data_IF_993573725689
#
_entry.id   IF_993573725689
#
_cell.length_a   1.000
_cell.length_b   1.000
_cell.length_c   1.000
_cell.angle_alpha   90.00
_cell.angle_beta   90.00
_cell.angle_gamma   90.00
#
_symmetry.space_group_name_H-M   'P 1'
#
loop_
_entity.id
_entity.type
_entity.pdbx_description
1 polymer ?
#
# COMPACT_ATOMS: atom_id res chain seq x y z
N UNK A 1 -21.09 -26.01 -12.88
CA UNK A 1 -20.69 -24.92 -11.59
C UNK A 1 -20.38 -25.67 -10.63
N UNK A 2 -19.55 -24.53 -9.38
CA UNK A 2 -19.14 -25.20 -8.46
C UNK A 2 -19.66 -24.56 -7.43
N UNK A 3 -20.94 -25.36 -6.80
CA UNK A 3 -21.53 -24.63 -5.23
C UNK A 3 -20.86 -24.10 -4.75
N UNK A 4 -20.64 -22.80 -4.56
CA UNK A 4 -20.21 -22.41 -3.32
C UNK A 4 -21.05 -22.41 -2.62
N UNK A 5 -20.37 -22.86 -1.23
CA UNK A 5 -21.19 -23.18 0.02
C UNK A 5 -21.70 -21.59 0.44
N UNK A 6 -22.94 -21.22 0.46
CA UNK A 6 -23.08 -19.70 0.15
C UNK A 6 -24.03 -19.79 1.13
N UNK A 7 -24.85 -18.31 1.33
CA UNK A 7 -25.54 -18.41 2.91
C UNK A 7 -27.45 -18.49 2.28
N UNK A 8 -27.64 -18.93 0.89
CA UNK A 8 -29.00 -19.51 0.48
C UNK A 8 -29.46 -18.61 0.20
N UNK A 9 -29.49 -16.92 0.42
CA UNK A 9 -30.14 -16.05 1.08
C UNK A 9 -30.42 -15.14 -0.03
N UNK A 10 -31.83 -14.42 -0.51
CA UNK A 10 -32.00 -13.57 -1.26
C UNK A 10 -32.05 -11.99 -1.02
N UNK A 11 -31.45 -12.19 0.31
CA UNK A 11 -31.02 -10.83 1.25
C UNK A 11 -29.80 -10.07 0.07
N UNK A 12 -29.73 -8.82 -0.77
CA UNK A 12 -28.06 -8.23 -1.06
C UNK A 12 -26.90 -8.26 -0.68
N UNK A 13 -27.30 -8.11 0.43
CA UNK A 13 -25.86 -7.72 1.68
C UNK A 13 -25.48 -9.47 1.72
N UNK A 14 -26.15 -10.42 2.02
CA UNK A 14 -25.49 -11.34 1.97
C UNK A 14 -24.88 -11.93 0.67
N UNK A 15 -25.64 -11.91 -0.19
CA UNK A 15 -25.16 -12.35 -1.78
C UNK A 15 -24.03 -11.39 -2.29
N UNK A 16 -23.74 -10.22 -1.77
CA UNK A 16 -22.36 -9.67 -1.93
C UNK A 16 -21.46 -9.80 -0.49
N UNK A 17 -22.26 -10.29 0.47
CA UNK A 17 -20.91 -11.14 1.52
C UNK A 17 -20.33 -12.39 0.90
N UNK A 18 -20.69 -13.18 0.06
CA UNK A 18 -20.32 -14.28 -0.48
C UNK A 18 -18.88 -13.90 -1.95
N UNK A 19 -19.34 -13.18 -2.15
CA UNK A 19 -17.63 -12.62 -2.91
C UNK A 19 -17.03 -11.57 -2.04
N UNK A 20 -17.30 -10.44 -1.00
CA UNK A 20 -16.77 -9.58 -0.79
C UNK A 20 -16.06 -10.15 0.70
N UNK A 21 -16.46 -10.79 1.54
CA UNK A 21 -15.87 -11.58 2.90
C UNK A 21 -15.28 -13.21 2.69
N UNK A 22 -15.02 -13.78 1.14
CA UNK A 22 -14.23 -14.03 1.17
C UNK A 22 -12.87 -13.53 1.07
N UNK A 23 -11.84 -14.39 2.30
CA UNK A 23 -10.78 -13.68 2.74
C UNK A 23 -9.53 -13.37 1.84
N UNK A 24 -8.88 -12.00 1.68
CA UNK A 24 -8.16 -11.63 0.64
C UNK A 24 -9.05 -10.74 -0.55
N UNK A 25 -10.11 -10.83 -0.53
CA UNK A 25 -11.33 -10.09 -1.99
C UNK A 25 -11.06 -8.77 -1.55
N UNK A 26 -11.79 -8.49 -0.04
CA UNK A 26 -11.17 -6.46 0.02
C UNK A 26 -9.94 -6.58 -0.28
N UNK A 27 -8.61 -6.69 0.02
CA UNK A 27 -7.56 -6.48 0.17
C UNK A 27 -7.21 -6.24 -1.84
N UNK A 28 -7.73 -7.35 -2.25
CA UNK A 28 -7.50 -6.99 -3.99
C UNK A 28 -8.15 -5.81 -4.46
N UNK A 29 -9.58 -5.88 -3.86
CA UNK A 29 -10.28 -4.90 -4.42
C UNK A 29 -9.42 -3.45 -4.03
N UNK A 30 -9.09 -3.49 -2.68
CA UNK A 30 -8.54 -1.95 -2.32
C UNK A 30 -7.15 -1.93 -3.29
N UNK A 31 -6.35 -3.16 -3.53
CA UNK A 31 -5.19 -2.41 -4.49
C UNK A 31 -5.17 -2.58 -6.40
N UNK A 32 -6.89 -2.60 -6.64
CA UNK A 32 -7.31 -2.14 -7.71
C UNK A 32 -7.35 -0.46 -7.35
N UNK A 33 -7.98 -0.12 -6.27
CA UNK A 33 -8.47 1.26 -5.94
C UNK A 33 -7.33 2.35 -6.00
N UNK A 34 -6.05 1.49 -5.09
CA UNK A 34 -4.54 2.30 -5.63
C UNK A 34 -4.20 1.98 -6.78
N UNK A 35 -4.74 1.58 -8.05
CA UNK A 35 -4.27 1.65 -9.04
C UNK A 35 -3.35 0.40 -9.58
N UNK A 36 -3.00 -0.56 -8.70
CA UNK A 36 -2.95 -1.53 -9.41
C UNK A 36 -3.54 -2.20 -10.90
N UNK A 37 -2.95 -2.36 -12.14
CA UNK A 37 -3.20 -3.22 -13.03
C UNK A 37 -3.04 -4.26 -13.48
N UNK A 38 -1.94 -4.90 -12.96
CA UNK A 38 -1.39 -5.82 -12.90
C UNK A 38 -0.87 -6.81 -12.37
N UNK A 39 -0.71 -8.17 -12.36
CA UNK A 39 -0.54 -9.09 -11.28
C UNK A 39 0.81 -9.22 -10.51
N UNK A 40 1.76 -8.43 -10.77
CA UNK A 40 2.83 -8.49 -9.85
C UNK A 40 3.13 -7.45 -9.08
N UNK A 41 2.09 -6.28 -9.59
CA UNK A 41 1.42 -5.53 -8.81
C UNK A 41 0.72 -5.39 -7.77
N UNK A 42 -0.22 -6.03 -8.03
CA UNK A 42 -1.37 -6.37 -6.82
C UNK A 42 -0.74 -7.99 -5.71
N UNK A 43 0.51 -8.50 -6.25
CA UNK A 43 1.50 -9.39 -5.85
C UNK A 43 2.40 -8.03 -4.72
N UNK A 44 2.97 -7.49 -4.99
CA UNK A 44 4.17 -6.68 -4.16
C UNK A 44 2.72 -5.70 -3.41
N UNK A 45 1.86 -5.38 -3.11
CA UNK A 45 0.90 -4.93 -2.02
C UNK A 45 0.13 -5.87 -1.23
N UNK A 46 -0.06 -7.14 -1.96
CA UNK A 46 -0.29 -8.13 -0.99
C UNK A 46 0.50 -9.77 -1.06
N UNK A 47 1.81 -8.89 0.39
CA UNK A 47 3.09 -10.07 -0.07
C UNK A 47 2.79 -11.27 0.63
N UNK A 48 1.89 -11.22 1.84
CA UNK A 48 1.23 -12.56 2.41
C UNK A 48 0.23 -13.29 1.70
N UNK A 49 0.11 -13.26 0.49
CA UNK A 49 -0.82 -13.83 -0.65
C UNK A 49 -0.29 -14.66 -1.46
N UNK A 50 -0.55 -15.72 -1.50
CA UNK A 50 0.14 -16.67 -2.56
C UNK A 50 0.03 -16.50 -3.59
N UNK A 51 0.52 -16.57 -4.87
CA UNK A 51 0.11 -16.23 -6.02
C UNK A 51 -0.73 -17.45 -7.18
N UNK A 52 -1.69 -18.25 -6.37
CA UNK A 52 -2.16 -19.60 -6.72
C UNK A 52 -3.11 -18.96 -6.21
N UNK A 53 -3.42 -18.28 -5.16
CA UNK A 53 -4.76 -17.90 -4.23
C UNK A 53 -4.95 -16.26 -5.08
N UNK A 54 -4.25 -15.47 -5.28
CA UNK A 54 -4.30 -14.38 -6.05
C UNK A 54 -4.80 -14.55 -7.53
N UNK A 55 -4.67 -15.63 -7.96
CA UNK A 55 -5.06 -16.01 -9.37
C UNK A 55 -6.58 -16.46 -9.54
N UNK A 56 -6.87 -17.18 -8.36
CA UNK A 56 -8.06 -17.93 -7.94
C UNK A 56 -9.03 -16.78 -7.58
N UNK A 57 -8.88 -15.54 -6.69
CA UNK A 57 -9.59 -14.45 -6.31
C UNK A 57 -10.09 -13.06 -7.64
N UNK A 58 -8.79 -13.16 -8.60
CA UNK A 58 -8.86 -12.74 -9.72
C UNK A 58 -9.73 -13.16 -10.62
N UNK A 59 -9.79 -14.41 -10.75
CA UNK A 59 -11.11 -15.41 -11.67
C UNK A 59 -12.62 -15.27 -10.56
N UNK A 60 -12.71 -15.27 -9.75
CA UNK A 60 -13.90 -15.26 -8.86
C UNK A 60 -14.64 -13.81 -8.62
N UNK A 61 -13.58 -12.76 -9.05
CA UNK A 61 -13.89 -11.43 -9.40
C UNK A 61 -13.93 -10.88 -10.69
N UNK A 62 -13.83 -11.65 -12.00
CA UNK A 62 -13.89 -11.57 -12.66
C UNK A 62 -15.49 -12.10 -12.73
N UNK A 63 -15.84 -13.60 -12.62
CA UNK A 63 -16.42 -14.24 -12.93
C UNK A 63 -17.96 -13.18 -12.36
N UNK A 64 -17.71 -12.67 -10.83
CA UNK A 64 -18.65 -11.52 -10.36
C UNK A 64 -18.66 -10.10 -11.61
N UNK A 65 -18.51 -9.77 -12.02
CA UNK A 65 -18.45 -9.12 -12.90
C UNK A 65 -17.52 -7.58 -12.22
N UNK A 66 -16.53 -7.94 -11.14
CA UNK A 66 -16.04 -6.72 -10.60
C UNK A 66 -15.23 -6.17 -11.08
N UNK A 67 -14.50 -6.94 -11.84
CA UNK A 67 -13.08 -6.28 -12.52
C UNK A 67 -13.16 -7.26 -14.20
N UNK A 68 -12.38 -6.37 -14.80
CA UNK A 68 -12.49 -6.78 -16.40
C UNK A 68 -10.92 -7.17 -16.47
N UNK A 69 -10.61 -8.29 -17.76
CA UNK A 69 -9.56 -8.57 -17.99
C UNK A 69 -9.09 -8.88 -19.51
N UNK A 70 -7.91 -8.02 -19.60
CA UNK A 70 -7.64 -7.42 -21.29
C UNK A 70 -6.31 -8.35 -21.33
N UNK A 71 -6.69 -8.72 -22.39
CA UNK A 71 -5.12 -9.21 -22.73
C UNK A 71 -4.42 -8.55 -23.84
N UNK A 72 -3.62 -8.22 -24.59
CA UNK A 72 -2.80 -7.87 -25.27
C UNK A 72 -2.52 -8.52 -26.09
N UNK A 73 -1.94 -7.88 -27.30
CA UNK A 73 -1.30 -9.38 -28.52
C UNK A 73 0.30 -9.29 -28.13
N UNK A 74 0.81 -8.69 -27.12
CA UNK A 74 2.14 -9.34 -26.61
C UNK A 74 2.03 -9.90 -25.51
N UNK A 75 1.32 -10.38 -25.32
CA UNK A 75 0.95 -11.62 -23.59
C UNK A 75 0.44 -10.66 -22.81
N UNK A 76 0.82 -9.65 -22.95
CA UNK A 76 0.10 -8.67 -21.36
C UNK A 76 -1.16 -8.93 -20.62
N UNK A 77 -1.55 -9.04 -19.51
CA UNK A 77 -2.59 -9.23 -19.17
C UNK A 77 -2.93 -7.94 -17.96
N UNK A 78 -3.37 -7.46 -18.17
CA UNK A 78 -4.07 -6.23 -17.32
C UNK A 78 -5.39 -6.37 -16.56
N UNK A 79 -5.13 -5.86 -15.78
CA UNK A 79 -6.76 -6.23 -14.86
C UNK A 79 -7.31 -4.94 -14.53
N UNK A 80 -8.88 -4.81 -14.32
CA UNK A 80 -9.43 -3.19 -14.37
C UNK A 80 -10.44 -3.45 -13.40
N UNK A 81 -11.58 -2.66 -12.78
CA UNK A 81 -12.68 -2.58 -12.30
C UNK A 81 -13.43 -1.83 -13.37
N UNK A 82 -14.73 -2.77 -12.78
CA UNK A 82 -16.18 -2.63 -13.69
C UNK A 82 -16.56 -1.26 -13.24
N UNK A 83 -17.55 -0.81 -13.66
CA UNK A 83 -18.14 0.19 -13.39
C UNK A 83 -18.51 -0.23 -11.59
N UNK A 84 -19.25 -1.82 -11.49
CA UNK A 84 -19.24 -2.47 -10.50
C UNK A 84 -18.76 -2.51 -9.50
N UNK A 85 -17.31 -2.57 -10.00
CA UNK A 85 -16.10 -2.53 -9.32
C UNK A 85 -15.65 -1.50 -8.59
N UNK A 86 -15.74 -0.21 -9.13
CA UNK A 86 -15.92 1.32 -8.98
C UNK A 86 -16.79 1.44 -7.79
N UNK A 87 -17.78 0.98 -7.83
CA UNK A 87 -18.87 1.00 -6.52
C UNK A 87 -18.53 0.66 -5.17
N UNK A 88 -17.26 -0.21 -5.47
CA UNK A 88 -17.01 -0.76 -4.36
C UNK A 88 -16.24 0.16 -3.13
N UNK A 89 -15.76 1.23 -3.29
CA UNK A 89 -14.49 2.26 -3.39
C UNK A 89 -15.12 3.17 -1.44
N UNK A 90 -16.52 3.29 -1.82
CA UNK A 90 -17.04 3.69 -0.59
C UNK A 90 -16.93 2.91 0.54
N UNK A 91 -17.21 1.48 -0.01
CA UNK A 91 -17.10 0.46 1.28
C UNK A 91 -15.60 -0.27 1.66
N UNK A 92 -14.80 0.14 0.46
CA UNK A 92 -13.12 -0.62 1.13
C UNK A 92 -12.93 1.11 2.20
N UNK A 93 -13.04 2.12 1.64
CA UNK A 93 -12.49 2.97 2.16
C UNK A 93 -13.63 3.32 4.07
N UNK A 94 -14.88 2.76 3.82
CA UNK A 94 -15.43 3.20 5.18
C UNK A 94 -14.95 1.80 5.99
N UNK A 95 -14.43 0.68 5.29
CA UNK A 95 -13.66 -1.03 6.16
C UNK A 95 -12.31 0.14 7.01
N UNK A 96 -11.32 0.97 6.44
CA UNK A 96 -10.41 1.55 6.59
C UNK A 96 -10.49 2.91 7.80
N UNK A 97 -11.92 3.37 7.41
CA UNK A 97 -11.95 4.61 8.24
C UNK A 97 -12.65 3.61 9.40
N UNK A 98 -13.36 2.77 9.47
CA UNK A 98 -13.73 1.92 11.05
C UNK A 98 -12.79 1.38 11.70
N UNK A 99 -11.84 0.45 10.75
CA UNK A 99 -10.73 0.51 11.66
C UNK A 99 -9.79 0.89 11.86
N UNK A 100 -9.37 2.22 11.72
CA UNK A 100 -8.70 3.19 11.60
C UNK A 100 -9.18 4.27 13.33
N UNK A 101 -10.28 4.16 13.52
CA UNK A 101 -11.44 4.73 13.79
C UNK A 101 -11.75 3.98 15.97
N UNK A 102 -11.87 2.59 15.66
CA UNK A 102 -12.10 1.96 16.82
C UNK A 102 -10.98 0.50 16.96
N UNK A 103 -9.74 0.34 15.89
CA UNK A 103 -9.19 -0.82 16.21
C UNK A 103 -7.63 -0.58 16.69
N UNK A 104 -7.28 -0.98 18.21
CA UNK A 104 -5.77 -0.44 18.38
C UNK A 104 -4.47 -0.19 17.35
N UNK A 105 -4.46 1.10 17.47
CA UNK A 105 -2.88 1.28 17.15
C UNK A 105 -1.55 0.30 17.58
N UNK A 106 -1.68 0.02 18.68
CA UNK A 106 -0.71 -1.10 19.02
C UNK A 106 -1.06 -2.82 18.13
N UNK A 107 -2.27 -2.64 18.05
CA UNK A 107 -2.34 -3.78 17.12
C UNK A 107 -1.71 -4.10 15.82
N UNK A 108 -1.69 -2.97 15.33
CA UNK A 108 -1.25 -2.80 13.45
C UNK A 108 0.23 -2.86 13.88
N UNK A 109 0.76 -1.89 14.99
CA UNK A 109 2.58 -1.71 14.78
C UNK A 109 2.91 -3.13 15.49
N UNK A 110 1.85 -3.96 15.64
CA UNK A 110 2.86 -5.59 15.90
C UNK A 110 3.21 -6.54 14.60
N UNK A 111 2.25 -6.13 13.48
CA UNK A 111 2.38 -7.07 12.61
C UNK A 111 3.08 -6.03 11.36
N UNK A 112 4.18 -5.13 11.58
CA UNK A 112 4.77 -4.35 10.68
C UNK A 112 5.13 -5.29 9.74
N UNK A 113 5.15 -5.03 8.18
CA UNK A 113 5.59 -5.49 6.47
C UNK A 113 6.07 -4.20 6.02
N UNK A 114 7.68 -4.82 5.99
CA UNK A 114 8.36 -3.58 5.55
C UNK A 114 7.67 -3.05 3.95
N UNK A 115 7.41 -4.71 2.77
CA UNK A 115 7.02 -4.48 1.66
C UNK A 115 6.13 -3.59 1.47
N UNK A 116 4.66 -4.02 2.40
CA UNK A 116 3.66 -3.62 2.59
C UNK A 116 4.29 -1.92 2.72
N UNK A 117 4.68 -1.00 3.44
CA UNK A 117 4.80 -0.25 4.10
C UNK A 117 5.61 1.01 2.60
N UNK A 118 6.36 0.00 2.14
CA UNK A 118 7.36 0.63 1.06
C UNK A 118 6.17 0.56 0.03
N UNK A 119 6.00 -0.37 -0.76
CA UNK A 119 4.75 0.34 -1.54
C UNK A 119 3.69 1.33 -1.41
N UNK A 120 2.56 1.50 -0.26
CA UNK A 120 2.09 2.07 -0.03
C UNK A 120 2.96 3.45 -0.24
N UNK A 121 4.02 3.81 0.23
CA UNK A 121 4.70 5.22 0.16
C UNK A 121 4.64 5.17 -1.52
N UNK A 122 5.60 4.28 -2.09
CA UNK A 122 5.86 4.44 -3.33
C UNK A 122 4.93 5.28 -4.07
N UNK A 123 3.10 4.32 -3.81
CA UNK A 123 2.32 5.02 -4.46
C UNK A 123 1.58 6.30 -4.02
N UNK A 124 2.13 6.85 -3.17
CA UNK A 124 1.71 7.99 -2.49
C UNK A 124 2.60 9.09 -2.54
N UNK A 125 3.70 8.99 -3.01
CA UNK A 125 4.36 9.86 -2.93
C UNK A 125 4.29 11.21 -4.20
N UNK A 126 4.03 12.31 -3.09
CA UNK A 126 3.48 13.72 -4.39
C UNK A 126 5.16 14.39 -5.00
N UNK A 127 5.04 13.60 -6.18
CA UNK A 127 6.74 13.69 -7.14
C UNK A 127 6.69 15.09 -7.50
N UNK A 128 5.72 15.95 -7.80
CA UNK A 128 5.74 17.35 -8.13
C UNK A 128 6.45 18.41 -7.22
N UNK A 129 6.52 17.64 -5.79
CA UNK A 129 7.66 17.93 -4.34
C UNK A 129 8.84 17.76 -4.63
N UNK A 130 9.18 16.77 -5.59
CA UNK A 130 10.58 16.34 -5.59
C UNK A 130 10.98 17.20 -6.73
N UNK A 131 12.73 17.25 -6.63
CA UNK A 131 13.09 17.26 -7.72
C UNK A 131 12.99 17.09 -8.86
N UNK A 132 13.22 17.93 -9.95
CA UNK A 132 12.97 17.33 -11.76
C UNK A 132 14.07 16.56 -12.06
N UNK A 133 14.87 16.62 -11.57
CA UNK A 133 16.46 15.97 -11.81
C UNK A 133 15.61 14.05 -11.22
N UNK A 134 16.45 13.12 -11.57
CA UNK A 134 16.52 11.86 -10.78
C UNK A 134 16.54 12.27 -9.18
N UNK A 135 15.95 11.69 -8.27
CA UNK A 135 16.30 12.03 -6.94
C UNK A 135 16.05 10.08 -6.42
N UNK A 136 16.91 9.59 -5.61
CA UNK A 136 16.91 8.60 -5.04
C UNK A 136 17.32 9.01 -3.29
N UNK A 137 16.08 8.36 -3.01
CA UNK A 137 15.61 8.42 -1.17
C UNK A 137 16.20 7.10 -1.09
N UNK A 138 17.08 7.21 -0.17
CA UNK A 138 17.28 5.19 0.65
C UNK A 138 16.27 5.19 2.09
N UNK A 139 15.71 4.00 2.57
CA UNK A 139 15.35 4.02 3.78
C UNK A 139 15.81 2.72 3.91
N UNK A 140 16.36 3.20 5.13
CA UNK A 140 17.04 1.83 5.98
C UNK A 140 16.73 2.28 7.58
N UNK A 141 16.50 0.38 7.67
CA UNK A 141 15.58 -0.34 8.77
C UNK A 141 17.12 -1.30 9.07
N UNK A 142 17.67 -0.92 10.62
CA UNK A 142 18.97 -1.26 10.77
C UNK A 142 18.38 -2.47 11.50
N UNK A 143 17.56 -2.56 12.34
CA UNK A 143 16.48 -3.60 13.10
C UNK A 143 16.35 -5.36 11.98
N UNK A 144 16.10 -4.88 10.60
CA UNK A 144 15.54 -5.51 10.04
C UNK A 144 16.21 -6.84 9.13
N UNK A 145 16.57 -8.29 8.70
CA UNK A 145 17.65 -8.17 8.49
C UNK A 145 17.67 -8.34 6.94
N UNK A 146 19.31 -8.36 6.43
CA UNK A 146 19.68 -7.93 5.38
C UNK A 146 18.71 -8.03 4.67
N UNK A 147 18.25 -8.96 3.80
CA UNK A 147 17.14 -9.10 2.68
C UNK A 147 16.09 -7.94 2.58
N UNK A 148 15.86 -7.10 3.84
CA UNK A 148 14.76 -6.41 3.64
C UNK A 148 14.58 -4.85 4.89
N UNK A 149 16.02 -4.89 5.20
CA UNK A 149 16.64 -3.62 5.44
C UNK A 149 16.86 -2.42 4.91
N UNK A 150 17.05 -2.50 3.70
CA UNK A 150 17.45 -1.79 2.51
C UNK A 150 16.26 -1.56 1.58
N UNK A 151 15.65 0.02 1.19
CA UNK A 151 14.56 0.47 0.55
C UNK A 151 15.39 1.60 -0.34
N UNK A 152 15.11 1.51 -1.40
CA UNK A 152 15.11 2.54 -2.55
C UNK A 152 13.67 2.87 -3.29
N UNK A 153 13.61 4.57 -3.12
CA UNK A 153 12.51 4.92 -4.03
C UNK A 153 13.49 5.97 -5.12
N UNK A 154 13.49 5.64 -6.09
CA UNK A 154 13.67 6.23 -7.51
C UNK A 154 12.87 7.06 -7.87
N UNK A 155 13.44 8.31 -8.09
CA UNK A 155 12.20 9.22 -8.73
C UNK A 155 12.86 9.94 -9.59
N UNK A 156 12.11 9.69 -11.56
CA UNK A 156 12.47 10.39 -12.59
C UNK A 156 11.27 10.67 -13.31
N UNK A 157 11.18 12.37 -14.02
CA UNK A 157 10.00 12.25 -14.71
C UNK A 157 8.98 11.99 -13.80
N UNK A 158 8.65 12.02 -12.77
CA UNK A 158 7.57 11.91 -12.31
C UNK A 158 6.97 10.50 -12.09
N UNK A 159 7.59 9.83 -12.51
CA UNK A 159 7.52 8.19 -11.95
C UNK A 159 8.77 7.93 -10.99
N UNK A 160 7.75 6.92 -10.04
CA UNK A 160 8.44 6.31 -8.87
C UNK A 160 8.99 5.11 -8.62
N UNK A 161 9.79 4.29 -8.56
CA UNK A 161 10.02 3.16 -8.80
C UNK A 161 10.77 2.83 -7.13
N UNK A 162 10.59 1.22 -7.06
CA UNK A 162 10.98 0.85 -5.77
C UNK A 162 11.72 -0.24 -5.51
N UNK A 163 13.17 -0.05 -5.23
CA UNK A 163 14.12 -1.57 -4.91
C UNK A 163 13.95 -1.86 -3.70
N UNK A 164 14.41 -3.48 -3.59
CA UNK A 164 14.82 -3.32 -2.39
C UNK A 164 16.13 -4.02 -2.40
N UNK A 165 16.75 -3.74 -3.65
CA UNK A 165 18.20 -4.07 -3.66
C UNK A 165 18.79 -2.63 -4.35
N UNK A 166 19.99 -2.70 -3.97
CA UNK A 166 20.89 -0.96 -4.02
C UNK A 166 20.48 -0.98 -5.77
N UNK A 167 20.18 0.10 -6.27
CA UNK A 167 19.88 0.38 -7.67
C UNK A 167 21.34 0.90 -8.36
N UNK A 168 22.36 1.40 -7.37
CA UNK A 168 23.52 1.61 -8.24
C UNK A 168 23.37 3.12 -8.34
N UNK A 169 22.80 4.05 -7.64
CA UNK A 169 22.71 5.73 -8.04
C UNK A 169 23.20 6.35 -7.01
N UNK A 170 23.72 7.23 -7.07
CA UNK A 170 23.70 8.44 -5.90
C UNK A 170 22.44 8.60 -4.98
N UNK A 171 22.59 8.30 -3.58
CA UNK A 171 21.17 8.75 -2.40
C UNK A 171 21.57 9.96 -2.08
N UNK A 172 20.22 10.67 -2.72
CA UNK A 172 20.32 12.24 -2.33
C UNK A 172 19.78 12.44 -0.94
N UNK A 173 18.92 11.14 -0.23
CA UNK A 173 18.22 11.43 1.07
C UNK A 173 18.32 9.87 1.47
N UNK A 174 19.18 9.71 2.95
CA UNK A 174 18.72 9.14 3.87
C UNK A 174 18.06 8.91 4.36
N UNK A 175 17.25 7.89 5.26
CA UNK A 175 15.99 7.82 6.11
C UNK A 175 16.43 6.71 6.66
N UNK A 176 17.20 6.54 7.87
CA UNK A 176 17.58 5.70 8.95
C UNK A 176 16.48 5.65 9.95
N UNK A 177 15.97 4.49 10.49
CA UNK A 177 15.20 4.17 11.71
C UNK A 177 14.34 3.17 12.24
N UNK A 178 13.71 3.21 12.97
CA UNK A 178 12.79 2.04 13.05
C UNK A 178 11.85 1.78 11.95
N UNK A 179 11.02 0.26 11.75
CA UNK A 179 10.13 -0.18 10.47
C UNK A 179 8.77 0.58 11.45
N UNK A 180 9.00 0.40 12.67
CA UNK A 180 7.67 1.36 13.70
C UNK A 180 7.44 2.46 13.39
N UNK A 181 8.48 3.58 13.87
CA UNK A 181 8.44 4.46 13.62
C UNK A 181 8.09 5.08 12.14
N UNK A 182 8.62 4.69 10.74
CA UNK A 182 8.15 4.98 9.96
C UNK A 182 6.63 4.47 9.48
N UNK A 183 6.24 3.44 10.29
CA UNK A 183 4.45 2.75 9.57
C UNK A 183 4.12 3.94 10.72
N UNK A 184 4.43 4.60 12.14
CA UNK A 184 3.82 5.27 12.92
C UNK A 184 3.36 6.14 12.16
N UNK A 185 4.18 7.10 11.56
CA UNK A 185 4.60 8.24 10.74
C UNK A 185 3.47 7.92 9.77
N UNK A 186 3.76 7.03 8.91
CA UNK A 186 2.33 6.79 7.73
C UNK A 186 1.49 6.44 7.92
N UNK A 187 1.17 6.01 9.16
CA UNK A 187 0.08 5.96 9.60
C UNK A 187 -0.90 6.90 10.31
N UNK A 188 -0.01 8.29 10.36
CA UNK A 188 -0.25 9.79 11.21
C UNK A 188 -0.78 9.53 12.55
N UNK A 189 0.14 8.70 13.30
CA UNK A 189 0.14 8.48 14.75
C UNK A 189 1.06 9.45 15.26
N UNK A 190 2.27 9.49 14.54
CA UNK A 190 3.53 10.65 14.72
C UNK A 190 3.73 11.47 13.69
N UNK A 191 4.62 12.51 13.88
CA UNK A 191 5.17 13.08 12.68
C UNK A 191 7.11 12.80 12.32
N UNK A 192 7.47 13.47 11.29
CA UNK A 192 8.78 13.24 10.84
C UNK A 192 9.61 13.93 11.80
N UNK A 193 8.83 15.13 11.80
CA UNK A 193 9.19 15.66 13.22
C UNK A 193 9.55 15.56 14.82
N UNK A 194 8.72 14.56 14.84
CA UNK A 194 8.61 14.45 15.92
C UNK A 194 9.71 13.02 16.50
N UNK A 195 9.60 12.37 15.25
CA UNK A 195 10.59 11.12 15.14
C UNK A 195 12.14 11.98 15.13
N UNK A 196 11.62 12.75 14.40
CA UNK A 196 13.86 13.20 14.34
C UNK A 196 14.34 13.97 15.66
N UNK A 197 13.01 14.82 16.34
CA UNK A 197 13.62 15.31 17.76
C UNK A 197 13.34 14.09 18.92
N UNK A 198 13.29 13.17 18.46
CA UNK A 198 13.19 11.93 19.83
C UNK A 198 14.18 11.14 19.27
N UNK A 199 15.05 11.24 18.06
CA UNK A 199 16.12 10.47 17.29
C UNK A 199 15.75 9.27 17.15
N UNK A 200 14.39 8.97 17.42
CA UNK A 200 14.03 7.63 16.67
C UNK A 200 14.31 7.69 15.03
N UNK A 201 14.38 8.76 14.16
CA UNK A 201 14.52 8.70 12.82
C UNK A 201 15.46 9.98 12.85
N UNK A 202 16.45 9.26 11.51
CA UNK A 202 17.74 10.16 11.10
C UNK A 202 17.62 10.67 10.17
N UNK A 203 17.73 11.89 9.27
CA UNK A 203 17.80 11.83 7.63
C UNK A 203 19.18 12.81 7.45
N UNK A 204 19.97 11.71 6.48
CA UNK A 204 21.31 12.42 5.65
C UNK A 204 20.95 12.37 4.81
N UNK A 205 21.79 13.89 3.76
CA UNK A 205 22.11 14.17 2.47
C UNK A 205 21.26 15.53 2.65
N UNK A 206 20.20 15.87 1.23
CA UNK A 206 19.90 16.93 0.48
C UNK A 206 18.88 17.76 1.86
N UNK A 207 19.27 18.77 2.29
CA UNK A 207 18.20 19.61 3.20
C UNK A 207 17.18 20.04 3.07
N UNK A 208 16.90 20.00 1.54
CA UNK A 208 15.42 20.85 1.46
C UNK A 208 14.79 19.47 1.36
N UNK A 209 14.97 18.09 0.65
CA UNK A 209 14.23 17.20 0.75
C UNK A 209 14.24 16.76 2.20
N UNK A 210 14.86 16.71 3.39
CA UNK A 210 14.66 16.37 4.61
C UNK A 210 13.79 17.19 5.09
N UNK A 211 14.06 18.63 5.17
CA UNK A 211 12.67 19.14 5.67
C UNK A 211 11.52 18.77 4.89
N UNK A 212 11.21 18.70 3.71
CA UNK A 212 10.00 19.10 2.72
C UNK A 212 9.35 17.73 3.29
N UNK A 213 10.00 16.59 3.81
CA UNK A 213 9.74 14.99 3.96
C UNK A 213 8.84 14.63 4.40
N UNK A 214 7.84 15.45 5.00
CA UNK A 214 6.39 15.34 5.66
C UNK A 214 5.34 15.25 4.65
N UNK A 215 5.80 16.81 3.92
CA UNK A 215 4.86 16.90 2.86
C UNK A 215 5.08 15.99 1.69
N UNK A 216 6.14 15.42 0.72
CA UNK A 216 6.55 14.77 -0.15
C UNK A 216 5.92 13.70 0.12
N UNK A 217 6.48 12.87 1.13
CA UNK A 217 5.93 11.61 1.40
C UNK A 217 4.19 11.53 1.58
N UNK A 218 3.31 11.98 2.07
CA UNK A 218 1.95 12.36 2.41
C UNK A 218 1.91 11.39 3.54
N UNK A 219 1.11 10.98 3.53
CA UNK A 219 0.13 9.67 4.66
C UNK A 219 -0.42 8.72 4.21
N UNK A 220 -0.88 7.88 4.94
CA UNK A 220 -1.94 6.67 4.61
C UNK A 220 -2.99 7.84 4.05
N UNK A 221 -4.37 7.41 3.09
CA UNK A 221 -5.50 7.67 3.17
C UNK A 221 -6.61 7.84 4.11
N UNK A 222 -6.53 7.06 5.21
CA UNK A 222 -6.75 7.11 6.45
C UNK A 222 -6.57 7.71 7.43
N UNK A 223 -5.18 8.18 7.62
CA UNK A 223 -4.55 9.11 8.38
C UNK A 223 -5.07 10.09 9.31
N UNK A 224 -5.79 10.86 8.08
CA UNK A 224 -7.31 11.21 8.41
C UNK A 224 -8.20 11.32 9.69
N UNK A 225 -8.73 10.04 9.36
CA UNK A 225 -9.59 9.61 9.92
C UNK A 225 -9.09 9.78 11.98
N UNK A 226 -10.05 10.22 12.25
CA UNK A 226 -10.53 10.52 13.96
C UNK A 226 -10.21 9.06 14.73
N UNK A 227 -9.08 9.10 15.47
CA UNK A 227 -9.26 7.93 16.28
C UNK A 227 -10.14 8.25 17.59
N UNK A 228 -11.02 7.25 17.92
CA UNK A 228 -11.83 7.23 19.11
C UNK A 228 -10.63 6.63 20.14
N UNK A 229 -10.30 7.39 21.17
CA UNK A 229 -9.42 7.47 22.45
C UNK A 229 -10.46 6.13 23.36
N UNK A 230 -9.91 5.03 23.16
CA UNK A 230 -10.38 4.04 24.23
C UNK A 230 -9.98 4.48 25.84
#
# INVERSE_FOLDING_TARGET
>A
MVERDGYGQFCPVSMASEILCSRWTTLVVREFLCGSTRFNELRRGLPKMSPALLSKRLKELEQSGVITVTRSANGITDYQLTAAGEELRPLIIGLGNWAQRWMESRLSLKNLDPSLLMWDMRRSLDTRRLPTRRCTIQFLYPELSAAQKSWWLVVEDGKVDLCNFDPGYDVDLLVEGSLRSMTAIWMGLTTIRQETDAETLKLEGDRVLARDMQEWLGLSVFAKTPRMRA
#
